data_IF_150069710330
#
_entry.id   IF_150069710330
#
_cell.length_a   1.000
_cell.length_b   1.000
_cell.length_c   1.000
_cell.angle_alpha   90.00
_cell.angle_beta   90.00
_cell.angle_gamma   90.00
#
_symmetry.space_group_name_H-M   'P 1'
#
loop_
_entity.id
_entity.type
_entity.pdbx_description
1 polymer ?
#
# COMPACT_ATOMS: atom_id res chain seq x y z
N UNK A 1 4.13 -10.91 -21.19
CA UNK A 1 4.55 -12.45 -20.75
C UNK A 1 5.24 -12.11 -19.38
N UNK A 2 5.65 -11.50 -18.66
CA UNK A 2 5.61 -11.74 -16.89
C UNK A 2 4.51 -11.49 -16.60
N UNK A 3 3.85 -10.53 -16.68
CA UNK A 3 2.44 -10.57 -15.93
C UNK A 3 1.49 -11.99 -15.83
N UNK A 4 1.46 -12.70 -16.69
CA UNK A 4 1.17 -14.29 -16.50
C UNK A 4 1.37 -15.19 -15.50
N UNK A 5 2.62 -14.98 -16.07
CA UNK A 5 3.90 -16.34 -14.79
C UNK A 5 3.52 -15.49 -13.42
N UNK A 6 3.45 -14.40 -12.89
CA UNK A 6 3.08 -14.03 -11.30
C UNK A 6 1.61 -14.73 -11.34
N UNK A 7 0.76 -14.41 -11.67
CA UNK A 7 -0.85 -14.81 -11.31
C UNK A 7 -0.81 -16.22 -11.58
N UNK A 8 0.17 -17.33 -12.15
CA UNK A 8 0.58 -18.90 -12.18
C UNK A 8 1.21 -19.08 -11.45
N UNK A 9 1.95 -18.65 -10.87
CA UNK A 9 2.92 -19.41 -9.94
C UNK A 9 2.32 -19.73 -8.77
N UNK A 10 1.96 -18.64 -8.42
CA UNK A 10 1.58 -18.39 -6.72
C UNK A 10 0.83 -20.02 -5.92
N UNK A 11 0.03 -20.56 -6.60
CA UNK A 11 -0.07 -21.75 -6.39
C UNK A 11 0.67 -22.60 -6.00
N UNK A 12 1.56 -22.55 -6.62
CA UNK A 12 3.01 -23.74 -6.84
C UNK A 12 3.65 -23.54 -5.74
N UNK A 13 4.21 -22.26 -5.32
CA UNK A 13 5.21 -21.51 -4.26
C UNK A 13 4.20 -21.06 -2.77
N UNK A 14 2.97 -21.80 -2.55
CA UNK A 14 2.42 -21.48 -1.87
C UNK A 14 1.73 -20.43 -1.40
N UNK A 15 2.01 -19.25 -1.97
CA UNK A 15 1.24 -17.90 -1.21
C UNK A 15 0.09 -17.99 -0.83
N UNK A 16 -0.54 -17.67 -0.19
CA UNK A 16 -1.88 -17.35 0.98
C UNK A 16 -2.45 -16.02 0.65
N UNK A 17 -1.47 -14.72 -0.03
CA UNK A 17 -2.06 -13.51 -0.25
C UNK A 17 -1.20 -12.78 -1.04
N UNK A 18 -1.51 -11.99 -1.74
CA UNK A 18 -0.44 -11.06 -2.50
C UNK A 18 -0.74 -9.41 -1.90
N UNK A 19 -0.21 -8.70 -2.79
CA UNK A 19 -0.50 -7.37 -2.75
C UNK A 19 0.09 -6.21 -4.62
N UNK A 20 -0.07 -7.15 -5.06
CA UNK A 20 0.39 -6.75 -6.47
C UNK A 20 -0.41 -5.87 -7.57
N UNK A 21 -2.43 -5.86 -7.38
CA UNK A 21 -3.05 -5.76 -8.14
C UNK A 21 -3.85 -4.64 -7.50
N UNK A 22 -4.76 -4.11 -7.98
CA UNK A 22 -5.10 -2.77 -8.22
C UNK A 22 -6.93 -3.15 -8.49
N UNK A 23 -7.54 -4.11 -8.31
CA UNK A 23 -8.69 -4.78 -9.19
C UNK A 23 -9.83 -4.04 -8.71
N UNK A 24 -9.72 -3.90 -6.92
CA UNK A 24 -10.86 -3.12 -6.32
C UNK A 24 -10.41 -2.82 -4.87
N UNK A 25 -11.36 -1.76 -4.11
CA UNK A 25 -11.02 -1.32 -3.19
C UNK A 25 -10.95 -2.17 -1.90
N UNK A 26 -11.39 -3.11 -1.94
CA UNK A 26 -12.07 -4.05 -0.58
C UNK A 26 -10.60 -5.19 -1.02
N UNK A 27 -10.28 -6.15 -0.12
CA UNK A 27 -9.48 -7.35 -0.38
C UNK A 27 -10.58 -8.62 -1.09
N UNK A 28 -10.33 -8.94 -1.95
CA UNK A 28 -10.62 -9.66 -2.84
C UNK A 28 -10.24 -11.24 -3.25
N UNK A 29 -11.03 -12.32 -3.22
CA UNK A 29 -10.18 -13.57 -3.52
C UNK A 29 -10.20 -13.80 -4.97
N UNK A 30 -9.05 -13.99 -5.68
CA UNK A 30 -8.43 -14.33 -7.10
C UNK A 30 -8.68 -16.31 -7.45
N UNK A 31 -9.44 -16.44 -7.87
CA UNK A 31 -9.93 -18.08 -8.48
C UNK A 31 -9.20 -18.50 -9.55
N UNK A 32 -8.33 -18.95 -9.85
CA UNK A 32 -7.50 -19.67 -10.97
C UNK A 32 -7.76 -21.40 -10.92
N UNK A 33 -7.57 -21.88 -12.49
CA UNK A 33 -7.78 -23.48 -11.99
C UNK A 33 -6.48 -24.45 -11.43
N UNK A 34 -5.64 -23.39 -10.20
CA UNK A 34 -4.79 -24.31 -10.16
C UNK A 34 -4.90 -24.21 -8.18
N UNK A 35 -5.97 -22.78 -7.95
CA UNK A 35 -6.34 -22.91 -6.25
C UNK A 35 -6.69 -21.43 -6.08
N UNK A 36 -6.72 -20.83 -5.48
CA UNK A 36 -7.25 -19.22 -4.80
C UNK A 36 -5.91 -18.86 -3.95
N UNK A 37 -6.47 -17.59 -4.29
CA UNK A 37 -5.43 -16.65 -2.93
C UNK A 37 -6.03 -15.01 -2.97
N UNK A 38 -6.00 -14.31 -1.68
CA UNK A 38 -6.02 -13.25 -1.40
C UNK A 38 -5.82 -11.91 -1.76
N UNK A 39 -6.80 -10.99 -2.88
CA UNK A 39 -5.34 -10.17 -2.98
C UNK A 39 -5.75 -8.94 -1.85
N UNK A 40 -5.07 -8.03 -1.11
CA UNK A 40 -5.35 -7.00 -0.65
C UNK A 40 -4.64 -5.67 -1.95
N UNK A 41 -5.79 -5.08 -2.44
CA UNK A 41 -4.73 -4.13 -3.13
C UNK A 41 -4.29 -3.38 -2.76
N UNK A 42 -3.20 -3.36 -3.75
CA UNK A 42 -2.18 -1.98 -3.97
C UNK A 42 -2.59 -0.41 -4.31
N UNK A 43 -2.19 0.27 -4.18
CA UNK A 43 -2.80 1.66 -4.98
C UNK A 43 -1.21 2.31 -4.55
N UNK A 44 -1.48 3.16 -6.00
CA UNK A 44 -0.23 4.35 -6.55
C UNK A 44 -0.59 5.59 -5.43
N UNK A 45 -1.78 5.98 -4.73
CA UNK A 45 -2.06 6.90 -4.07
C UNK A 45 -1.09 6.49 -2.56
N UNK A 46 -0.71 5.36 -2.21
CA UNK A 46 -0.45 4.89 -1.36
C UNK A 46 0.71 4.11 -1.11
N UNK A 47 1.53 4.68 -2.36
CA UNK A 47 2.66 4.58 -2.14
C UNK A 47 3.90 5.63 -2.16
N UNK A 48 5.03 5.43 -1.45
CA UNK A 48 5.49 6.48 -1.18
C UNK A 48 6.76 6.97 -2.66
N UNK A 49 6.67 5.65 -3.44
CA UNK A 49 7.95 6.25 -4.46
C UNK A 49 7.89 7.32 -5.45
N UNK A 50 5.98 7.82 -5.79
CA UNK A 50 5.33 8.90 -6.56
C UNK A 50 5.57 10.17 -5.95
N UNK A 51 5.52 10.10 -4.46
CA UNK A 51 5.51 11.09 -3.70
C UNK A 51 7.22 11.35 -3.58
N UNK A 52 8.23 10.82 -3.25
CA UNK A 52 9.35 11.07 -2.81
C UNK A 52 10.97 10.77 -3.65
N UNK A 53 10.54 9.74 -5.02
CA UNK A 53 11.57 9.53 -5.44
C UNK A 53 11.95 10.63 -6.59
N UNK A 54 13.19 10.61 -6.43
CA UNK A 54 13.69 11.36 -8.15
C UNK A 54 15.41 10.80 -8.11
N UNK A 55 15.22 10.06 -9.34
CA UNK A 55 15.93 9.12 -9.81
C UNK A 55 16.46 9.35 -11.10
N UNK A 56 17.66 9.46 -11.76
CA UNK A 56 17.88 9.91 -13.03
C UNK A 56 18.07 8.02 -13.47
N UNK A 57 18.84 7.25 -12.94
CA UNK A 57 19.64 6.21 -13.43
C UNK A 57 17.93 5.48 -13.81
N UNK A 58 16.62 5.68 -13.23
CA UNK A 58 15.58 4.81 -13.41
C UNK A 58 14.82 5.83 -14.64
N UNK A 59 15.17 6.72 -14.68
CA UNK A 59 14.36 8.19 -15.52
C UNK A 59 13.29 8.18 -14.72
N UNK A 60 13.21 8.31 -13.78
CA UNK A 60 11.81 8.78 -12.81
C UNK A 60 12.25 9.96 -12.22
N UNK A 61 11.94 11.38 -12.73
CA UNK A 61 12.27 12.95 -12.25
C UNK A 61 11.01 13.38 -12.20
N UNK A 62 10.19 12.50 -10.79
CA UNK A 62 9.44 13.44 -10.49
C UNK A 62 9.58 14.76 -9.54
N UNK A 63 9.10 15.57 -9.55
CA UNK A 63 9.13 16.40 -8.02
C UNK A 63 9.16 15.53 -7.06
N UNK A 64 10.35 16.03 -5.82
CA UNK A 64 9.71 15.29 -5.03
C UNK A 64 8.69 16.61 -3.77
N UNK A 65 7.89 15.58 -3.36
CA UNK A 65 6.77 16.77 -3.03
C UNK A 65 7.14 16.52 -0.94
N UNK A 66 6.37 17.72 -0.82
CA UNK A 66 6.57 18.08 0.86
C UNK A 66 5.99 17.05 1.94
N UNK A 67 6.30 17.05 3.42
CA UNK A 67 6.24 15.68 3.51
C UNK A 67 4.36 16.09 4.22
N UNK A 68 4.37 17.33 4.09
CA UNK A 68 2.79 17.47 4.53
C UNK A 68 1.83 17.21 3.24
N UNK A 69 1.99 17.51 2.21
CA UNK A 69 1.68 17.14 0.88
C UNK A 69 0.79 15.55 0.90
N UNK A 70 2.22 14.89 0.77
CA UNK A 70 2.40 13.25 1.02
C UNK A 70 0.99 13.08 2.05
N UNK A 71 1.40 13.50 3.13
CA UNK A 71 0.05 13.24 4.48
C UNK A 71 -0.94 13.57 4.13
N UNK A 72 -1.53 14.71 3.38
CA UNK A 72 -2.62 15.03 2.91
C UNK A 72 -3.27 14.20 1.82
N UNK A 73 -2.39 13.56 1.29
CA UNK A 73 -2.42 12.14 0.37
C UNK A 73 -3.05 10.75 0.97
N UNK A 74 -2.39 10.84 1.73
CA UNK A 74 -2.01 9.69 2.65
C UNK A 74 -3.60 9.69 3.80
N UNK A 75 -3.63 10.96 4.22
CA UNK A 75 -5.03 10.85 4.69
C UNK A 75 -5.96 11.13 4.78
N UNK A 76 -5.98 11.50 3.58
CA UNK A 76 -7.62 11.35 2.60
C UNK A 76 -8.24 10.33 2.56
N UNK A 77 -7.26 9.42 1.77
CA UNK A 77 -7.47 7.88 1.57
C UNK A 77 -7.80 6.83 2.54
N UNK A 78 -6.97 7.40 3.63
CA UNK A 78 -7.38 6.61 5.61
C UNK A 78 -9.09 7.17 5.45
N UNK A 79 -9.09 8.42 5.49
CA UNK A 79 -10.69 8.67 5.94
C UNK A 79 -11.71 8.22 5.58
N UNK A 80 -11.57 8.13 3.55
CA UNK A 80 -12.10 7.56 2.85
C UNK A 80 -12.56 5.95 3.33
N UNK A 81 -11.77 5.54 3.88
CA UNK A 81 -11.62 3.84 4.27
C UNK A 81 -12.18 3.80 4.88
N UNK A 82 -11.77 4.42 6.14
CA UNK A 82 -12.42 4.65 7.70
C UNK A 82 -14.28 4.77 7.24
N UNK A 83 -14.55 5.99 6.65
CA UNK A 83 -15.89 6.35 6.51
C UNK A 83 -16.84 4.94 5.92
N UNK A 84 -15.66 4.35 5.25
CA UNK A 84 -16.53 3.07 4.25
C UNK A 84 -16.24 1.78 4.67
N UNK A 85 -15.30 1.20 5.66
CA UNK A 85 -15.23 0.23 6.78
C UNK A 85 -14.03 -0.36 5.44
N UNK A 86 -13.25 0.05 4.80
CA UNK A 86 -12.40 -0.34 3.56
C UNK A 86 -10.90 -1.03 4.52
N UNK A 87 -10.06 -1.06 3.77
CA UNK A 87 -8.94 -1.10 4.29
C UNK A 87 -7.65 -0.11 3.49
N UNK A 88 -7.13 0.56 4.65
CA UNK A 88 -5.94 1.35 4.19
C UNK A 88 -4.31 0.57 4.47
N UNK A 89 -4.05 0.50 3.34
CA UNK A 89 -2.75 -0.25 2.93
C UNK A 89 -1.63 0.38 1.86
N UNK A 90 -0.44 0.48 2.87
CA UNK A 90 0.63 1.53 2.17
C UNK A 90 1.67 0.79 1.68
N UNK A 91 2.46 1.06 0.98
CA UNK A 91 4.18 0.61 0.47
C UNK A 91 5.16 2.32 0.70
N UNK A 92 5.95 1.51 2.06
CA UNK A 92 6.59 2.89 2.50
C UNK A 92 8.37 1.83 2.01
N UNK A 93 8.65 2.26 1.26
CA UNK A 93 10.39 1.99 1.47
C UNK A 93 11.54 2.86 2.16
N UNK A 94 12.05 2.10 2.84
CA UNK A 94 13.01 2.80 3.74
C UNK A 94 13.78 3.33 3.72
N UNK A 95 14.83 3.40 2.17
CA UNK A 95 15.02 4.53 1.93
C UNK A 95 14.48 5.91 1.59
N UNK A 96 13.20 5.85 1.35
CA UNK A 96 11.87 6.85 1.23
C UNK A 96 11.78 7.71 2.19
N UNK A 97 10.45 6.59 3.00
CA UNK A 97 9.83 7.78 3.95
C UNK A 97 11.12 7.25 5.50
N UNK A 98 11.87 6.62 5.61
CA UNK A 98 12.78 6.24 6.68
C UNK A 98 13.68 7.83 6.89
N UNK A 99 13.48 8.92 5.69
CA UNK A 99 14.18 9.94 6.10
C UNK A 99 13.76 10.93 7.34
N UNK A 100 14.39 11.35 7.92
CA UNK A 100 13.86 12.31 9.17
C UNK A 100 12.60 12.81 9.08
N UNK A 101 12.43 14.09 8.22
CA UNK A 101 11.30 14.63 7.97
C UNK A 101 9.64 13.97 7.21
N UNK A 102 10.32 12.77 6.62
CA UNK A 102 8.97 11.84 6.40
C UNK A 102 8.75 10.26 7.52
N UNK A 103 9.61 10.24 8.25
CA UNK A 103 9.29 9.97 9.59
C UNK A 103 8.34 10.45 10.59
N UNK A 104 9.07 11.76 10.35
CA UNK A 104 7.69 12.36 11.82
C UNK A 104 6.50 12.76 10.88
N UNK A 105 6.27 12.34 9.54
CA UNK A 105 5.16 12.42 9.12
C UNK A 105 4.55 11.35 8.94
N UNK A 106 5.09 10.50 8.89
CA UNK A 106 4.67 8.51 9.41
C UNK A 106 4.19 8.48 10.65
N UNK A 107 4.89 8.89 11.83
CA UNK A 107 4.58 9.06 13.08
C UNK A 107 3.40 9.97 13.08
N UNK A 108 3.20 11.07 13.21
CA UNK A 108 2.34 12.13 13.53
C UNK A 108 0.76 11.34 12.46
N UNK A 109 1.06 10.72 11.41
CA UNK A 109 -0.36 9.59 10.50
C UNK A 109 -0.76 8.71 11.42
N UNK A 110 0.16 7.96 11.85
CA UNK A 110 0.13 6.84 12.86
C UNK A 110 -0.69 7.40 13.71
N UNK A 111 -0.19 8.38 14.65
CA UNK A 111 -0.87 9.15 15.92
C UNK A 111 -2.63 9.31 15.70
N UNK A 112 -2.67 10.13 14.31
CA UNK A 112 -4.04 10.34 13.81
C UNK A 112 -4.70 9.00 13.53
N UNK A 113 -4.11 7.89 12.90
CA UNK A 113 -5.08 6.98 12.86
C UNK A 113 -5.46 6.23 14.24
N UNK A 114 -4.64 6.20 15.40
CA UNK A 114 -4.66 5.67 17.07
C UNK A 114 -6.17 6.57 17.53
N UNK A 115 -6.39 7.81 17.48
CA UNK A 115 -7.06 8.40 17.95
C UNK A 115 -8.39 8.72 17.13
N UNK A 116 -8.74 7.64 16.37
CA UNK A 116 -9.81 7.44 15.72
C UNK A 116 -10.49 6.01 17.69
N UNK A 117 -9.84 5.17 17.93
CA UNK A 117 -9.67 4.48 19.02
C UNK A 117 -10.33 2.81 18.26
N UNK A 118 -10.76 2.87 16.97
CA UNK A 118 -11.71 1.70 16.61
C UNK A 118 -10.57 0.93 15.01
N UNK A 119 -9.70 1.55 15.15
CA UNK A 119 -9.10 1.19 13.75
C UNK A 119 -7.87 -0.23 14.16
N UNK A 120 -7.94 -1.11 13.36
CA UNK A 120 -7.36 -2.46 13.62
C UNK A 120 -6.55 -2.51 12.77
N UNK A 121 -5.24 -2.32 13.52
CA UNK A 121 -3.68 -2.51 12.80
C UNK A 121 -3.34 -3.79 13.08
N UNK A 122 -3.00 -4.14 11.49
CA UNK A 122 -2.44 -5.76 11.50
C UNK A 122 -1.25 -5.94 10.43
N UNK A 123 -1.11 -6.88 9.96
CA UNK A 123 0.06 -7.84 9.13
C UNK A 123 -1.15 -8.19 8.05
N UNK A 124 -0.43 -7.78 6.75
CA UNK A 124 -1.16 -8.60 5.85
C UNK A 124 -1.90 -10.13 5.99
N UNK A 125 -0.85 -10.98 6.29
CA UNK A 125 -1.77 -12.47 6.58
C UNK A 125 -2.55 -12.18 7.64
N UNK A 126 -2.77 -10.95 8.89
CA UNK A 126 -3.77 -11.10 9.54
C UNK A 126 -4.78 -10.45 8.75
N UNK A 127 -5.00 -10.07 8.15
CA UNK A 127 -6.24 -9.59 7.34
C UNK A 127 -7.18 -10.28 5.79
N UNK A 128 -5.55 -10.94 5.59
CA UNK A 128 -5.73 -12.03 4.34
C UNK A 128 -6.65 -13.77 5.39
#
# INVERSE_FOLDING_TARGET
PLLEHSRTSWPVEGFLWDTSLMGDDNPYLIRQAGGELVELPSRWQLDDWPQFVHNHDLDFMMPIASPQYAMEVYMAEFYAMYEHGGIWLNCFHPFCSGQVARLMMVKQMMQKMLEKGDVWIATGEQVA
#
